data_IF_632490109906
#
_entry.id   IF_632490109906
#
_cell.length_a   1.000
_cell.length_b   1.000
_cell.length_c   1.000
_cell.angle_alpha   90.00
_cell.angle_beta   90.00
_cell.angle_gamma   90.00
#
_symmetry.space_group_name_H-M   'P 1'
#
loop_
_entity.id
_entity.type
_entity.pdbx_description
1 polymer ?
#
# COMPACT_ATOMS: atom_id res chain seq x y z
N UNK A 1 -3.75 -8.79 27.09
CA UNK A 1 -3.76 -7.64 25.91
C UNK A 1 -2.83 -7.00 25.43
N UNK A 2 -2.34 -6.84 24.54
CA UNK A 2 -1.33 -6.37 24.05
C UNK A 2 -1.34 -4.83 24.02
N UNK A 3 -0.86 -3.23 25.05
CA UNK A 3 -0.87 -2.81 24.19
C UNK A 3 -0.57 -1.39 23.37
N UNK A 4 -0.96 -1.89 22.71
CA UNK A 4 -0.26 -1.15 21.24
C UNK A 4 0.63 -0.01 21.90
N UNK A 5 1.53 0.17 21.86
CA UNK A 5 2.75 1.16 22.76
C UNK A 5 2.43 2.84 21.35
N UNK A 6 1.80 3.40 21.57
CA UNK A 6 2.03 5.05 20.67
C UNK A 6 2.82 5.41 20.17
N UNK A 7 3.26 4.94 18.84
CA UNK A 7 4.76 5.89 18.46
C UNK A 7 4.81 7.22 18.55
N UNK A 8 3.99 8.12 19.32
CA UNK A 8 4.69 8.98 20.01
C UNK A 8 5.27 8.56 21.50
N UNK A 9 4.42 7.53 22.18
CA UNK A 9 5.39 6.88 23.06
C UNK A 9 6.65 6.57 23.15
N UNK A 10 6.92 5.54 21.99
CA UNK A 10 8.25 5.20 21.83
C UNK A 10 9.14 6.26 21.15
N UNK A 11 8.37 7.30 20.55
CA UNK A 11 9.42 8.33 20.35
C UNK A 11 10.09 9.28 21.41
N UNK A 12 8.79 9.63 22.83
CA UNK A 12 9.85 10.53 23.38
C UNK A 12 10.65 9.28 24.07
N UNK A 13 10.18 8.24 24.39
CA UNK A 13 11.49 7.48 24.75
C UNK A 13 12.93 7.50 24.58
N UNK A 14 12.86 6.82 22.63
CA UNK A 14 14.15 7.09 22.03
C UNK A 14 14.99 8.55 22.01
N UNK A 15 13.72 10.07 22.01
CA UNK A 15 14.66 11.27 22.22
C UNK A 15 15.28 11.82 23.60
N UNK A 16 14.24 11.19 24.61
CA UNK A 16 15.27 11.03 25.99
C UNK A 16 16.33 10.19 26.14
N UNK A 17 16.36 8.77 25.46
CA UNK A 17 17.77 7.99 25.58
C UNK A 17 18.70 8.61 24.81
N UNK A 18 18.53 8.85 23.53
CA UNK A 18 19.38 10.03 22.80
C UNK A 18 20.20 11.11 23.19
N UNK A 19 19.44 11.81 23.97
CA UNK A 19 19.89 13.13 24.87
C UNK A 19 20.74 12.80 25.96
N UNK A 20 20.63 11.57 26.22
CA UNK A 20 20.69 10.74 27.70
C UNK A 20 22.42 10.50 27.32
N UNK A 21 22.45 9.92 25.86
CA UNK A 21 23.35 9.29 25.66
C UNK A 21 24.88 10.33 24.80
N UNK A 22 24.28 11.29 24.33
CA UNK A 22 25.04 12.14 23.77
C UNK A 22 25.59 13.10 24.39
N UNK A 23 24.68 13.25 26.15
CA UNK A 23 24.88 13.84 27.27
C UNK A 23 26.37 13.16 28.11
N UNK A 24 26.41 11.78 27.84
CA UNK A 24 26.85 10.83 28.32
C UNK A 24 28.74 10.95 27.64
N UNK A 25 28.62 10.86 26.38
CA UNK A 25 29.41 11.35 25.15
C UNK A 25 30.54 12.58 25.96
N UNK A 26 29.58 13.69 25.75
CA UNK A 26 29.83 14.69 25.70
C UNK A 26 30.81 14.86 27.28
N UNK A 27 30.98 14.24 28.19
CA UNK A 27 31.01 14.58 29.70
C UNK A 27 31.97 13.30 29.52
N UNK A 28 32.38 12.69 28.45
CA UNK A 28 33.97 11.56 29.01
C UNK A 28 34.79 12.64 28.17
N UNK A 29 34.36 13.11 26.45
CA UNK A 29 35.38 13.75 25.65
C UNK A 29 36.00 15.04 26.77
N UNK A 30 35.07 15.70 27.06
CA UNK A 30 35.73 16.75 28.08
C UNK A 30 36.39 16.42 29.15
N UNK A 31 36.26 15.15 30.11
CA UNK A 31 36.77 14.76 30.99
C UNK A 31 38.40 14.56 30.55
N UNK A 32 38.62 13.76 29.48
CA UNK A 32 39.87 13.51 28.56
C UNK A 32 40.79 14.62 28.04
N UNK A 33 39.85 16.03 27.53
CA UNK A 33 39.93 17.21 27.32
C UNK A 33 40.85 17.80 28.50
N UNK A 34 40.17 17.68 29.78
CA UNK A 34 40.93 18.17 30.95
C UNK A 34 42.29 17.54 31.13
N UNK A 35 42.12 16.32 31.37
CA UNK A 35 43.59 15.35 31.64
C UNK A 35 44.77 16.07 31.00
N UNK A 36 44.31 16.22 29.96
CA UNK A 36 45.48 16.50 28.48
C UNK A 36 45.81 17.53 28.68
N UNK A 37 45.37 18.62 29.15
CA UNK A 37 45.35 19.96 29.40
C UNK A 37 46.39 20.08 31.06
N UNK A 38 45.63 19.60 31.67
CA UNK A 38 46.61 20.05 33.18
C UNK A 38 47.75 18.52 33.27
N UNK A 39 48.21 18.04 32.05
CA UNK A 39 49.11 17.48 32.15
C UNK A 39 50.02 17.97 31.09
N UNK A 40 49.70 19.07 30.50
CA UNK A 40 50.52 19.79 29.70
C UNK A 40 51.27 21.03 30.64
N UNK A 41 50.47 21.52 31.03
CA UNK A 41 50.82 23.01 32.37
C UNK A 41 52.23 22.03 33.01
N UNK A 42 51.80 21.07 33.95
CA UNK A 42 51.97 20.11 34.52
C UNK A 42 53.49 19.64 34.14
N UNK A 43 53.52 19.31 33.44
CA UNK A 43 55.14 18.98 32.13
C UNK A 43 56.06 20.62 32.17
N UNK A 44 55.20 21.29 32.05
CA UNK A 44 55.78 23.04 31.86
C UNK A 44 56.59 23.18 32.88
N UNK A 45 56.10 23.49 33.78
CA UNK A 45 56.66 23.50 35.37
C UNK A 45 57.45 22.49 35.97
N UNK A 46 57.57 20.77 35.40
CA UNK A 46 58.50 20.39 36.03
C UNK A 46 59.26 20.59 35.45
N UNK A 47 59.57 20.75 33.92
CA UNK A 47 60.86 20.51 32.98
C UNK A 47 61.39 22.04 33.45
N UNK A 48 61.03 23.42 33.40
CA UNK A 48 61.23 24.57 33.76
C UNK A 48 62.17 24.00 35.45
N UNK A 49 61.51 23.24 36.39
CA UNK A 49 62.10 23.24 37.82
C UNK A 49 63.46 22.93 37.43
N UNK A 50 63.24 21.73 36.41
CA UNK A 50 64.07 20.60 36.39
C UNK A 50 65.80 22.05 36.12
N UNK A 51 65.21 22.56 34.77
CA UNK A 51 66.13 22.90 33.93
C UNK A 51 67.31 24.35 34.90
N UNK A 52 66.22 24.78 36.02
CA UNK A 52 66.86 25.57 37.16
C UNK A 52 67.65 24.94 38.13
N UNK A 53 67.45 23.89 38.39
CA UNK A 53 67.90 23.26 39.59
C UNK A 53 69.23 23.03 39.52
N UNK A 54 70.26 23.66 40.14
CA UNK A 54 71.75 23.46 40.62
C UNK A 54 72.22 22.89 41.83
N UNK A 55 71.44 22.74 42.54
CA UNK A 55 71.77 22.13 44.27
C UNK A 55 71.37 20.76 43.91
N UNK A 56 70.97 19.84 43.38
CA UNK A 56 70.59 18.08 42.89
C UNK A 56 68.93 17.96 43.55
N UNK A 57 69.49 17.19 44.51
CA UNK A 57 68.74 16.48 45.58
C UNK A 57 68.00 17.59 46.70
N UNK A 58 66.68 18.09 46.72
CA UNK A 58 66.02 18.83 47.42
C UNK A 58 64.47 19.04 47.56
N UNK A 59 63.84 19.32 48.01
CA UNK A 59 62.31 19.33 48.30
C UNK A 59 62.35 21.09 48.47
N UNK A 60 61.55 21.89 47.15
CA UNK A 60 61.60 23.09 47.24
C UNK A 60 59.74 23.39 46.68
N UNK A 61 59.28 23.86 47.23
CA UNK A 61 57.70 24.64 46.88
C UNK A 61 56.88 23.60 46.37
N UNK A 62 56.89 22.39 47.39
CA UNK A 62 56.07 21.10 46.86
C UNK A 62 56.22 20.50 45.95
N UNK A 63 57.61 20.51 45.47
CA UNK A 63 58.56 19.65 44.17
C UNK A 63 59.71 18.71 44.86
N UNK A 64 59.88 17.68 44.30
CA UNK A 64 60.83 16.89 45.31
C UNK A 64 62.16 16.27 44.05
N UNK A 65 62.80 16.99 44.09
CA UNK A 65 64.33 16.33 43.16
C UNK A 65 65.04 15.54 43.59
N UNK A 66 65.33 14.42 42.86
CA UNK A 66 66.02 13.22 42.99
C UNK A 66 66.84 12.55 42.07
N UNK A 67 67.94 12.37 42.09
CA UNK A 67 68.72 12.32 41.10
C UNK A 67 68.32 10.40 40.83
N UNK A 68 68.23 9.55 41.90
CA UNK A 68 68.00 7.92 41.90
C UNK A 68 66.36 7.99 42.32
N UNK A 69 65.42 7.19 41.37
CA UNK A 69 63.56 6.54 41.70
C UNK A 69 63.82 6.35 42.73
N UNK A 70 64.61 5.60 43.35
CA UNK A 70 64.67 4.65 44.86
C UNK A 70 64.23 6.05 45.98
N UNK A 71 64.67 7.14 45.54
CA UNK A 71 65.02 8.16 47.14
C UNK A 71 63.75 9.22 46.92
N UNK A 72 62.42 9.30 46.17
CA UNK A 72 61.72 9.78 45.88
C UNK A 72 60.44 9.24 47.13
N UNK A 73 59.93 10.16 47.67
CA UNK A 73 58.71 10.03 48.61
C UNK A 73 57.99 8.51 47.98
N UNK A 74 57.71 7.70 49.30
CA UNK A 74 57.23 6.48 49.32
C UNK A 74 56.18 6.71 48.67
N UNK A 75 55.07 7.76 48.83
CA UNK A 75 53.65 8.30 48.07
C UNK A 75 53.87 8.30 46.64
N UNK A 76 54.77 8.29 46.02
CA UNK A 76 55.59 8.39 44.55
C UNK A 76 55.66 7.54 43.93
N UNK A 77 56.49 6.42 44.82
CA UNK A 77 56.77 5.35 44.39
C UNK A 77 55.66 4.31 44.27
N UNK A 78 54.92 4.38 45.13
CA UNK A 78 53.62 3.52 45.62
C UNK A 78 52.25 3.79 44.49
N UNK A 79 52.37 5.52 44.24
CA UNK A 79 51.21 5.72 42.75
C UNK A 79 51.65 5.34 41.57
N UNK A 80 52.92 5.41 41.48
CA UNK A 80 53.77 5.49 39.61
C UNK A 80 54.00 3.90 39.25
N UNK A 81 54.21 3.37 40.34
CA UNK A 81 54.74 1.63 39.98
C UNK A 81 56.14 1.91 39.25
N UNK A 82 56.95 2.19 37.98
CA UNK A 82 57.84 2.34 37.53
C UNK A 82 58.17 3.76 37.18
N UNK A 83 59.98 3.80 36.78
CA UNK A 83 60.25 4.85 36.69
C UNK A 83 60.45 5.32 35.09
N UNK A 84 60.09 6.49 34.53
CA UNK A 84 60.30 7.07 33.72
C UNK A 84 61.28 6.19 32.86
N UNK A 85 61.17 5.54 31.78
CA UNK A 85 61.71 4.76 31.17
C UNK A 85 62.87 5.80 30.09
N UNK A 86 62.40 7.28 29.65
CA UNK A 86 63.35 8.12 28.65
C UNK A 86 63.54 9.27 29.14
N UNK A 87 64.99 10.16 28.71
CA UNK A 87 64.70 11.19 29.42
C UNK A 87 63.78 12.47 28.62
N UNK A 88 63.04 13.41 29.75
CA UNK A 88 61.88 14.24 29.22
C UNK A 88 60.42 13.37 28.94
N UNK A 89 60.62 12.13 29.56
CA UNK A 89 59.23 11.26 29.58
C UNK A 89 58.69 11.69 31.04
N UNK A 90 57.32 12.37 30.96
CA UNK A 90 56.95 12.24 32.01
C UNK A 90 55.45 11.57 32.62
N UNK A 91 55.53 10.46 33.47
CA UNK A 91 54.61 9.61 34.13
C UNK A 91 53.87 9.88 35.09
N UNK A 92 52.67 10.20 34.58
CA UNK A 92 51.22 10.20 35.54
C UNK A 92 50.09 9.14 36.11
N UNK A 93 50.16 9.17 37.30
CA UNK A 93 49.30 8.09 38.12
C UNK A 93 47.95 7.85 37.29
N UNK A 94 47.66 6.63 37.10
CA UNK A 94 46.60 5.90 36.59
C UNK A 94 45.96 5.40 38.01
N UNK A 95 45.59 5.58 39.04
CA UNK A 95 44.37 5.38 40.02
C UNK A 95 43.33 4.75 39.51
N UNK A 96 42.60 3.86 39.40
CA UNK A 96 41.45 3.06 39.19
C UNK A 96 40.64 3.96 40.12
N UNK A 97 39.90 5.32 39.31
CA UNK A 97 38.89 5.68 39.98
C UNK A 97 37.63 5.27 39.52
N UNK A 98 36.95 4.79 40.26
CA UNK A 98 35.08 5.01 39.87
C UNK A 98 34.70 6.14 38.66
N UNK A 99 34.44 5.74 37.89
CA UNK A 99 34.12 6.49 36.41
C UNK A 99 33.28 8.06 36.48
N UNK A 100 33.42 8.33 38.12
CA UNK A 100 32.43 9.34 38.19
C UNK A 100 33.33 10.28 39.75
N UNK A 101 34.16 9.87 40.06
CA UNK A 101 35.05 9.99 41.36
C UNK A 101 36.60 10.81 40.72
N UNK A 102 36.88 12.09 40.75
CA UNK A 102 37.57 12.60 40.25
C UNK A 102 38.95 12.26 41.93
N UNK A 103 40.25 12.22 41.28
CA UNK A 103 41.02 12.08 42.27
C UNK A 103 41.69 13.22 42.96
N UNK A 104 41.01 12.99 44.37
CA UNK A 104 42.14 14.63 45.25
C UNK A 104 43.33 14.87 44.91
N UNK A 105 44.09 13.90 44.44
CA UNK A 105 45.74 14.35 43.89
C UNK A 105 46.23 13.65 43.12
N UNK A 106 46.62 14.39 41.79
CA UNK A 106 47.56 13.73 41.19
C UNK A 106 49.15 13.55 41.38
N UNK A 107 49.73 12.39 40.76
CA UNK A 107 50.59 12.64 41.02
C UNK A 107 51.64 12.44 40.07
N UNK A 108 52.70 13.21 39.58
CA UNK A 108 53.46 13.36 38.38
C UNK A 108 55.15 13.37 38.52
N UNK A 109 55.25 12.46 37.91
CA UNK A 109 56.99 12.92 38.20
C UNK A 109 57.36 12.55 36.39
N UNK A 110 58.85 13.68 36.52
CA UNK A 110 59.40 13.86 35.22
C UNK A 110 60.66 13.25 34.97
N UNK A 111 61.36 12.39 34.36
CA UNK A 111 62.52 12.84 34.14
C UNK A 111 63.35 13.62 33.23
N UNK A 112 63.99 14.61 33.47
CA UNK A 112 64.72 15.75 32.97
C UNK A 112 65.78 16.04 33.06
N UNK A 113 66.73 16.69 32.37
CA UNK A 113 68.09 17.37 32.89
C UNK A 113 68.27 18.31 33.94
N UNK A 114 69.01 18.29 34.34
CA UNK A 114 69.52 19.54 35.31
C UNK A 114 70.05 20.81 34.36
N UNK A 115 70.31 21.82 35.09
CA UNK A 115 71.04 22.81 34.56
C UNK A 115 72.79 22.38 34.46
N UNK A 116 73.33 21.21 34.92
CA UNK A 116 74.15 20.57 35.17
C UNK A 116 74.59 19.92 33.86
N UNK A 117 73.43 19.46 33.01
CA UNK A 117 73.33 17.88 32.18
C UNK A 117 72.93 16.85 33.17
N UNK A 118 72.56 16.89 34.10
CA UNK A 118 72.79 15.41 34.75
C UNK A 118 70.82 14.80 34.65
N UNK A 119 70.65 13.74 34.78
CA UNK A 119 69.26 13.09 34.77
C UNK A 119 68.69 13.33 36.61
N UNK A 120 67.83 14.11 36.15
CA UNK A 120 66.85 14.35 37.54
C UNK A 120 65.53 13.92 37.38
N UNK A 121 64.85 13.17 38.63
CA UNK A 121 63.55 12.83 38.74
C UNK A 121 63.22 14.13 39.15
N UNK A 122 61.74 15.00 38.67
CA UNK A 122 61.32 16.07 39.55
C UNK A 122 59.76 15.49 39.28
N UNK A 123 59.23 15.57 40.72
CA UNK A 123 57.84 14.60 41.16
C UNK A 123 57.42 15.96 42.19
N UNK A 124 55.97 15.92 41.90
CA UNK A 124 54.98 16.98 42.07
C UNK A 124 53.70 16.62 42.43
N UNK A 125 53.32 16.42 44.08
CA UNK A 125 51.91 15.64 44.04
C UNK A 125 50.66 17.31 44.06
N UNK A 126 50.45 16.96 42.90
CA UNK A 126 49.43 18.23 42.89
C UNK A 126 47.51 18.17 42.62
N UNK A 127 47.72 19.11 44.14
CA UNK A 127 46.30 19.04 44.73
C UNK A 127 45.47 20.04 43.81
N UNK A 128 44.73 19.48 42.98
CA UNK A 128 43.86 20.17 42.43
C UNK A 128 42.77 21.35 42.85
N UNK A 129 42.96 21.69 43.73
CA UNK A 129 42.13 22.21 44.98
C UNK A 129 42.70 23.53 45.04
N UNK A 130 44.40 23.01 45.05
CA UNK A 130 45.56 24.06 46.06
C UNK A 130 46.17 24.86 45.05
N UNK A 131 45.88 24.36 43.72
CA UNK A 131 47.11 24.80 42.52
C UNK A 131 47.02 26.39 42.44
N UNK A 132 45.88 27.48 42.87
CA UNK A 132 46.31 28.89 42.88
C UNK A 132 46.13 29.33 41.56
N UNK A 133 45.96 28.53 40.24
CA UNK A 133 45.55 29.25 39.16
C UNK A 133 43.79 28.80 39.33
N UNK A 134 43.48 29.84 38.81
CA UNK A 134 41.74 30.19 39.67
C UNK A 134 40.85 29.50 38.22
N UNK A 135 40.86 28.20 38.40
CA UNK A 135 40.11 27.04 37.44
C UNK A 135 38.78 27.49 38.13
N UNK A 136 38.82 28.14 39.22
CA UNK A 136 37.52 28.60 39.70
C UNK A 136 36.47 29.08 38.69
N UNK A 137 36.71 29.88 38.18
CA UNK A 137 36.44 31.00 36.70
C UNK A 137 36.15 29.91 35.40
N UNK A 138 37.07 28.70 35.28
CA UNK A 138 37.40 28.21 34.01
C UNK A 138 36.56 26.42 34.69
N UNK A 139 36.53 26.02 35.39
CA UNK A 139 35.57 24.78 35.85
C UNK A 139 33.75 25.02 35.93
N UNK A 140 33.05 25.81 36.69
CA UNK A 140 31.94 25.91 36.56
C UNK A 140 30.90 26.34 35.55
N UNK A 141 31.88 27.30 35.00
CA UNK A 141 31.53 28.27 34.14
C UNK A 141 31.78 27.53 32.90
N UNK A 142 32.60 26.54 32.33
CA UNK A 142 32.26 25.98 31.26
C UNK A 142 32.06 24.34 31.47
N UNK A 143 31.77 24.00 32.57
CA UNK A 143 30.70 22.83 32.27
C UNK A 143 29.47 23.36 32.48
N UNK A 144 28.95 23.91 33.47
CA UNK A 144 27.81 25.07 33.48
C UNK A 144 27.47 25.60 31.82
N UNK A 145 28.03 26.09 30.84
CA UNK A 145 27.68 26.68 29.83
C UNK A 145 27.77 25.55 28.72
N UNK A 146 28.72 24.06 28.97
CA UNK A 146 28.74 23.16 28.38
C UNK A 146 27.21 22.21 28.55
N UNK A 147 26.85 21.89 30.07
CA UNK A 147 25.73 21.41 29.90
C UNK A 147 24.42 21.93 29.88
N UNK A 148 24.43 23.20 29.85
CA UNK A 148 23.12 24.43 29.13
C UNK A 148 22.82 23.97 27.80
N UNK A 149 24.30 24.50 26.86
CA UNK A 149 24.09 23.75 25.49
C UNK A 149 23.80 22.52 25.06
N UNK A 150 23.94 21.52 25.84
CA UNK A 150 23.70 20.27 25.84
C UNK A 150 22.52 20.10 26.07
N UNK A 151 21.49 20.73 27.33
CA UNK A 151 20.23 20.76 27.15
C UNK A 151 19.26 21.46 26.24
N UNK A 152 20.19 22.71 25.68
CA UNK A 152 19.05 23.47 24.68
C UNK A 152 19.33 22.52 23.55
N UNK A 153 20.76 22.19 22.75
CA UNK A 153 20.64 20.86 21.59
C UNK A 153 19.55 20.27 21.70
N UNK A 154 19.64 19.46 22.95
CA UNK A 154 18.42 18.31 23.13
C UNK A 154 16.48 18.80 23.14
N UNK A 155 16.54 19.86 23.67
CA UNK A 155 15.75 20.88 23.43
C UNK A 155 15.08 21.14 22.09
N UNK A 156 16.34 21.74 21.32
CA UNK A 156 15.80 21.89 20.01
C UNK A 156 15.37 21.00 18.85
N UNK A 157 16.29 19.33 19.17
CA UNK A 157 15.94 17.92 18.94
C UNK A 157 14.52 17.84 18.82
N UNK A 158 14.37 17.78 20.24
CA UNK A 158 13.03 17.23 20.57
C UNK A 158 11.94 18.44 19.56
N UNK A 159 12.17 19.37 19.96
CA UNK A 159 11.10 20.26 19.17
C UNK A 159 11.43 20.24 17.97
N UNK A 160 12.29 20.14 17.16
CA UNK A 160 12.10 20.01 15.88
C UNK A 160 11.01 18.55 15.33
N UNK A 161 11.98 17.34 16.13
CA UNK A 161 11.33 15.98 15.73
C UNK A 161 9.83 15.92 15.90
N UNK A 162 9.29 16.51 17.49
CA UNK A 162 7.80 16.92 17.47
C UNK A 162 7.29 18.03 16.56
N UNK A 163 8.04 18.93 16.04
CA UNK A 163 7.18 19.37 14.79
C UNK A 163 7.08 18.76 13.22
N UNK A 164 8.16 17.78 13.01
CA UNK A 164 8.10 16.90 11.57
C UNK A 164 7.15 15.71 12.34
N UNK A 165 6.84 15.01 13.42
CA UNK A 165 5.69 14.52 14.22
C UNK A 165 4.61 14.89 13.69
N UNK A 166 4.44 16.14 14.20
CA UNK A 166 2.77 16.77 13.91
C UNK A 166 2.72 17.11 12.16
N UNK A 167 3.97 17.08 11.88
CA UNK A 167 3.73 17.54 10.08
C UNK A 167 3.38 16.17 9.54
N UNK A 168 3.90 15.22 9.71
CA UNK A 168 3.38 13.82 9.27
C UNK A 168 2.51 13.03 9.64
N UNK A 169 2.03 13.10 11.20
CA UNK A 169 0.57 12.23 11.74
C UNK A 169 -0.34 12.95 11.37
N UNK A 170 -0.57 14.28 11.41
CA UNK A 170 -1.50 14.82 11.34
C UNK A 170 -2.10 14.55 9.62
N UNK A 171 -1.52 14.47 8.59
CA UNK A 171 -2.75 14.63 7.42
C UNK A 171 -2.66 12.79 7.29
N UNK A 172 -1.76 12.06 8.49
CA UNK A 172 -2.18 10.49 8.53
C UNK A 172 -3.52 10.37 8.88
N UNK A 173 -4.07 11.41 9.47
CA UNK A 173 -5.34 11.15 10.73
C UNK A 173 -6.62 11.80 9.92
N UNK A 174 -6.21 12.49 8.82
CA UNK A 174 -6.80 13.45 8.23
C UNK A 174 -7.22 12.02 6.80
N UNK A 175 -6.53 11.87 6.14
CA UNK A 175 -6.32 10.59 5.24
C UNK A 175 -7.50 9.53 5.81
N UNK A 176 -7.31 8.78 7.33
CA UNK A 176 -7.70 7.93 7.65
C UNK A 176 -9.32 8.08 8.06
N UNK A 177 -9.54 9.51 8.55
CA UNK A 177 -10.79 10.15 8.42
C UNK A 177 -11.66 10.31 7.69
N UNK A 178 -11.11 10.77 6.23
CA UNK A 178 -11.52 10.57 5.23
C UNK A 178 -11.57 9.17 4.11
N UNK A 179 -10.83 8.29 4.58
CA UNK A 179 -11.26 7.02 4.10
C UNK A 179 -12.21 6.34 4.97
N UNK A 180 -12.29 6.16 6.20
CA UNK A 180 -13.36 5.99 6.72
C UNK A 180 -14.89 6.69 6.26
N UNK A 181 -15.18 7.89 5.73
CA UNK A 181 -15.95 8.94 5.29
C UNK A 181 -16.27 7.92 4.09
N UNK A 182 -15.78 7.50 3.61
CA UNK A 182 -15.97 7.09 2.29
C UNK A 182 -16.36 5.27 2.06
N UNK A 183 -16.21 4.86 2.83
CA UNK A 183 -16.88 3.68 3.32
C UNK A 183 -18.17 3.67 3.93
N UNK A 184 -18.82 4.81 4.24
CA UNK A 184 -19.86 4.84 4.66
C UNK A 184 -20.54 4.79 3.36
N UNK A 185 -22.32 5.40 2.99
CA UNK A 185 -23.27 4.84 2.21
C UNK A 185 -23.05 6.04 1.32
N UNK A 186 -22.63 6.98 1.69
CA UNK A 186 -22.81 8.33 1.31
C UNK A 186 -21.68 9.23 1.28
N UNK A 187 -20.69 8.92 0.36
CA UNK A 187 -19.27 10.32 0.40
C UNK A 187 -19.80 11.25 -0.35
N UNK A 188 -19.93 12.25 -0.21
CA UNK A 188 -19.75 13.69 -1.27
C UNK A 188 -18.91 14.35 -0.86
N UNK A 189 -17.58 13.66 -0.33
CA UNK A 189 -16.44 14.34 -0.58
C UNK A 189 -15.25 13.89 -1.91
N UNK A 190 -14.86 14.42 -2.55
CA UNK A 190 -13.77 13.87 -3.52
C UNK A 190 -12.44 14.27 -2.90
N UNK A 191 -11.13 13.04 -3.47
CA UNK A 191 -9.69 13.18 -2.80
C UNK A 191 -9.42 15.25 -2.75
N UNK A 192 -9.63 15.36 -3.94
CA UNK A 192 -9.55 17.17 -4.41
C UNK A 192 -9.94 17.88 -3.29
N UNK A 193 -10.83 18.13 -2.52
CA UNK A 193 -11.08 18.70 -1.64
C UNK A 193 -10.61 18.96 -0.15
N UNK A 194 -9.22 17.59 0.12
CA UNK A 194 -8.33 17.54 1.01
C UNK A 194 -6.86 18.01 0.14
N UNK A 195 -6.68 19.40 0.50
CA UNK A 195 -5.20 19.64 0.60
C UNK A 195 -4.59 19.19 1.72
N UNK A 196 -3.92 17.95 1.47
CA UNK A 196 -2.99 17.35 2.22
C UNK A 196 -1.51 18.33 1.68
N UNK A 197 -0.93 18.54 2.95
CA UNK A 197 0.23 18.84 3.27
C UNK A 197 1.76 18.75 2.41
N UNK A 198 1.67 17.29 1.85
CA UNK A 198 2.60 16.45 1.20
C UNK A 198 1.99 16.36 -0.05
N UNK A 199 2.82 15.64 -1.14
CA UNK A 199 1.64 15.66 -2.42
C UNK A 199 2.01 14.35 -2.27
N UNK A 200 2.64 12.99 -1.48
CA UNK A 200 2.73 11.71 -1.64
C UNK A 200 0.96 11.58 -0.76
N UNK A 201 0.90 12.07 -0.19
CA UNK A 201 -0.67 11.53 0.80
C UNK A 201 -1.53 12.09 -0.34
N UNK A 202 -1.58 13.05 -1.22
CA UNK A 202 -1.98 13.15 -2.30
C UNK A 202 -2.71 11.88 -3.28
N UNK A 203 -1.37 11.95 -3.63
CA UNK A 203 -1.53 10.67 -4.75
C UNK A 203 -2.07 9.39 -4.08
N UNK A 204 -1.74 8.80 -2.94
CA UNK A 204 -2.16 7.79 -2.05
C UNK A 204 -4.04 7.83 -1.72
N UNK A 205 -4.28 8.86 -1.51
CA UNK A 205 -5.50 9.33 -1.61
C UNK A 205 -6.39 9.20 -2.92
N UNK A 206 -5.85 9.62 -4.30
CA UNK A 206 -6.19 9.88 -5.68
C UNK A 206 -6.14 8.04 -5.79
N UNK A 207 -5.35 7.37 -6.09
CA UNK A 207 -5.40 5.63 -5.92
C UNK A 207 -6.27 5.31 -5.06
N UNK A 208 -6.96 5.48 -4.10
CA UNK A 208 -7.52 4.84 -3.11
C UNK A 208 -9.32 5.26 -3.74
N UNK A 209 -9.13 6.35 -4.30
CA UNK A 209 -10.29 6.93 -4.31
C UNK A 209 -10.45 6.10 -5.80
N UNK A 210 -9.79 5.88 -6.76
CA UNK A 210 -9.90 5.46 -7.86
C UNK A 210 -10.41 4.09 -7.79
N UNK A 211 -9.38 3.25 -6.71
CA UNK A 211 -9.98 2.00 -6.26
C UNK A 211 -11.13 1.83 -5.86
N UNK A 212 -11.81 2.98 -4.76
CA UNK A 212 -13.62 2.94 -4.34
C UNK A 212 -13.86 2.90 -5.22
N UNK A 213 -13.95 3.71 -6.31
CA UNK A 213 -15.03 4.11 -7.48
C UNK A 213 -15.10 2.93 -8.44
N UNK A 214 -13.76 1.75 -8.99
CA UNK A 214 -14.08 1.25 -9.43
C UNK A 214 -14.99 0.20 -8.47
N UNK A 215 -14.61 -0.28 -7.10
CA UNK A 215 -15.48 -1.00 -6.81
C UNK A 215 -16.93 -0.80 -6.78
N UNK A 216 -17.22 0.73 -6.37
CA UNK A 216 -18.49 1.04 -6.14
C UNK A 216 -19.29 0.94 -7.52
N UNK A 217 -18.46 1.05 -9.09
CA UNK A 217 -18.90 1.05 -9.92
C UNK A 217 -19.53 -0.48 -10.41
N UNK A 218 -18.94 -1.28 -9.95
CA UNK A 218 -18.90 -2.99 -9.85
C UNK A 218 -20.37 -3.15 -8.99
N UNK A 219 -20.36 -2.96 -7.71
CA UNK A 219 -21.78 -3.55 -6.93
C UNK A 219 -22.76 -2.80 -7.34
N UNK A 220 -22.44 -0.81 -7.96
CA UNK A 220 -23.82 -0.74 -9.11
C UNK A 220 -24.61 -1.65 -10.07
N UNK A 221 -23.27 -2.02 -10.52
CA UNK A 221 -23.65 -3.09 -12.13
C UNK A 221 -24.27 -4.33 -11.51
N UNK A 222 -24.25 -4.92 -10.28
CA UNK A 222 -24.19 -6.03 -9.69
C UNK A 222 -25.82 -5.86 -9.19
N UNK A 223 -26.08 -4.75 -8.99
CA UNK A 223 -27.34 -4.82 -8.17
C UNK A 223 -28.53 -4.27 -9.33
N UNK A 224 -27.58 -3.57 -10.17
CA UNK A 224 -28.86 -2.82 -11.27
C UNK A 224 -29.42 -4.25 -12.17
N UNK A 225 -27.83 -5.31 -12.54
CA UNK A 225 -28.27 -6.73 -13.20
C UNK A 225 -28.75 -7.48 -12.40
N UNK A 226 -29.21 -7.50 -10.80
CA UNK A 226 -30.12 -8.48 -10.02
C UNK A 226 -31.58 -7.93 -9.93
N UNK A 227 -31.28 -6.38 -9.79
CA UNK A 227 -32.57 -5.49 -9.59
C UNK A 227 -33.59 -6.18 -11.32
N UNK A 228 -32.79 -6.50 -12.31
CA UNK A 228 -33.33 -6.47 -13.54
C UNK A 228 -33.57 -7.98 -14.17
N UNK A 229 -32.48 -8.74 -13.66
CA UNK A 229 -32.97 -10.39 -13.10
C UNK A 229 -34.55 -11.07 -12.34
N UNK A 230 -34.69 -9.91 -11.52
CA UNK A 230 -35.95 -10.21 -10.98
C UNK A 230 -36.77 -9.95 -11.46
N UNK A 231 -36.83 -8.32 -12.41
CA UNK A 231 -38.21 -8.03 -13.02
C UNK A 231 -38.25 -8.98 -14.17
N UNK A 232 -37.18 -9.38 -14.64
CA UNK A 232 -37.27 -10.35 -16.17
C UNK A 232 -38.14 -11.86 -15.51
N UNK A 233 -37.27 -12.27 -14.40
CA UNK A 233 -38.08 -13.77 -13.99
C UNK A 233 -39.23 -13.31 -13.51
N UNK A 234 -40.06 -12.38 -13.03
CA UNK A 234 -41.50 -11.78 -12.54
C UNK A 234 -42.81 -12.18 -13.71
N UNK A 235 -42.35 -12.06 -14.79
CA UNK A 235 -43.32 -11.78 -16.09
C UNK A 235 -43.46 -13.35 -16.28
N UNK A 236 -42.21 -13.78 -17.13
CA UNK A 236 -42.99 -15.32 -17.07
C UNK A 236 -43.22 -16.69 -15.95
N UNK A 237 -43.09 -16.34 -14.77
CA UNK A 237 -43.48 -16.50 -13.43
C UNK A 237 -45.02 -16.15 -13.63
N UNK A 238 -45.61 -14.89 -13.79
CA UNK A 238 -46.79 -14.26 -13.74
C UNK A 238 -47.30 -15.21 -14.85
N UNK A 239 -46.82 -15.63 -15.99
CA UNK A 239 -47.41 -15.83 -16.96
C UNK A 239 -48.10 -17.28 -16.52
N UNK A 240 -47.17 -18.13 -16.15
CA UNK A 240 -47.31 -19.40 -15.58
C UNK A 240 -48.46 -19.63 -14.63
N UNK A 241 -48.56 -18.71 -13.61
CA UNK A 241 -49.61 -18.49 -12.61
C UNK A 241 -50.74 -18.44 -12.96
N UNK A 242 -51.04 -17.76 -13.77
CA UNK A 242 -51.86 -17.14 -14.76
C UNK A 242 -52.55 -18.10 -15.69
N UNK A 243 -51.57 -18.82 -16.53
CA UNK A 243 -51.66 -19.94 -17.09
C UNK A 243 -52.67 -21.46 -16.58
N UNK A 244 -52.45 -21.23 -14.96
CA UNK A 244 -52.40 -22.59 -14.60
C UNK A 244 -53.65 -22.28 -13.66
N UNK A 245 -53.37 -21.02 -13.62
CA UNK A 245 -55.55 -20.75 -12.92
C UNK A 245 -56.26 -20.49 -14.45
N UNK A 246 -56.01 -20.55 -15.18
CA UNK A 246 -57.23 -20.67 -16.51
C UNK A 246 -57.20 -22.19 -16.33
N UNK A 247 -56.55 -22.69 -16.51
CA UNK A 247 -56.67 -24.66 -16.71
C UNK A 247 -57.70 -25.19 -15.85
N UNK A 248 -56.88 -24.72 -14.64
CA UNK A 248 -57.88 -25.36 -13.48
C UNK A 248 -59.57 -24.45 -13.55
N UNK A 249 -59.89 -23.66 -14.26
CA UNK A 249 -61.12 -23.16 -14.34
C UNK A 249 -61.94 -23.53 -15.68
N UNK A 250 -60.54 -24.01 -16.75
CA UNK A 250 -61.19 -24.58 -17.99
C UNK A 250 -61.66 -26.34 -17.49
N UNK A 251 -60.97 -26.89 -16.15
CA UNK A 251 -61.06 -28.31 -16.11
C UNK A 251 -62.26 -28.35 -15.02
N UNK A 252 -62.47 -27.30 -14.23
CA UNK A 252 -64.15 -27.06 -13.72
C UNK A 252 -65.08 -26.90 -14.36
N UNK A 253 -65.25 -26.45 -15.77
CA UNK A 253 -66.31 -25.84 -16.37
C UNK A 253 -66.17 -27.35 -17.82
N UNK A 254 -65.26 -28.69 -17.76
CA UNK A 254 -65.37 -29.60 -18.99
C UNK A 254 -65.04 -28.84 -20.62
N UNK A 255 -64.38 -27.61 -19.89
CA UNK A 255 -64.02 -26.77 -21.72
C UNK A 255 -62.48 -27.03 -21.66
N UNK A 256 -62.18 -28.60 -22.54
CA UNK A 256 -60.50 -28.41 -22.27
C UNK A 256 -59.67 -28.51 -23.90
N UNK A 257 -60.81 -27.83 -25.10
CA UNK A 257 -61.02 -27.90 -26.11
C UNK A 257 -59.75 -26.55 -26.45
N UNK A 258 -59.07 -25.89 -25.33
CA UNK A 258 -57.94 -25.01 -25.80
C UNK A 258 -56.64 -25.30 -24.45
N UNK A 259 -57.10 -26.50 -23.96
CA UNK A 259 -55.99 -26.64 -23.09
C UNK A 259 -54.61 -26.90 -23.64
N UNK A 260 -54.47 -27.80 -24.52
CA UNK A 260 -53.03 -27.75 -25.46
C UNK A 260 -52.29 -26.45 -25.27
N UNK A 261 -53.24 -25.32 -26.09
CA UNK A 261 -52.90 -23.90 -25.86
C UNK A 261 -51.99 -23.28 -24.83
N UNK A 262 -52.99 -23.20 -23.97
CA UNK A 262 -52.65 -22.65 -22.31
C UNK A 262 -51.45 -23.74 -21.79
N UNK A 263 -51.24 -24.79 -21.83
CA UNK A 263 -49.92 -25.84 -21.67
C UNK A 263 -48.51 -25.27 -22.49
N UNK A 264 -49.05 -25.04 -23.59
CA UNK A 264 -47.97 -24.44 -24.83
C UNK A 264 -47.30 -22.99 -23.86
N UNK A 265 -48.41 -21.92 -23.65
CA UNK A 265 -47.84 -21.29 -22.54
C UNK A 265 -46.88 -20.83 -21.77
N UNK A 266 -47.40 -22.54 -20.70
CA UNK A 266 -46.26 -22.44 -19.61
C UNK A 266 -45.22 -23.17 -19.86
N UNK A 267 -45.08 -23.90 -21.07
CA UNK A 267 -43.77 -24.51 -21.79
C UNK A 267 -43.05 -23.61 -22.34
N UNK A 268 -43.42 -22.08 -22.94
CA UNK A 268 -42.95 -21.28 -23.27
C UNK A 268 -42.15 -20.40 -22.21
N UNK A 269 -42.91 -19.92 -21.03
CA UNK A 269 -42.78 -19.82 -20.20
C UNK A 269 -41.80 -20.04 -18.84
N UNK A 270 -41.68 -21.24 -19.19
CA UNK A 270 -40.63 -21.87 -18.12
C UNK A 270 -38.98 -22.41 -19.56
N UNK A 271 -39.18 -22.35 -20.42
CA UNK A 271 -38.22 -22.00 -21.30
C UNK A 271 -37.57 -20.84 -21.05
N UNK A 272 -38.51 -19.75 -21.37
CA UNK A 272 -37.83 -18.76 -20.65
C UNK A 272 -37.11 -18.51 -19.80
N UNK A 273 -37.73 -19.25 -18.71
CA UNK A 273 -37.37 -18.93 -17.35
C UNK A 273 -35.68 -19.73 -17.16
N UNK A 274 -35.49 -20.72 -17.79
CA UNK A 274 -34.58 -21.74 -18.23
C UNK A 274 -33.61 -20.87 -18.65
N UNK A 275 -33.78 -19.82 -19.84
CA UNK A 275 -32.75 -19.66 -20.15
C UNK A 275 -32.46 -18.62 -19.47
N UNK A 276 -33.49 -17.83 -18.91
CA UNK A 276 -32.59 -16.47 -17.75
C UNK A 276 -31.75 -16.76 -17.28
N UNK A 277 -32.26 -18.19 -15.98
CA UNK A 277 -31.08 -18.49 -15.16
C UNK A 277 -29.85 -19.32 -16.08
N UNK A 278 -29.72 -19.98 -16.83
CA UNK A 278 -28.77 -20.30 -17.98
C UNK A 278 -27.90 -19.04 -18.33
N UNK A 279 -28.67 -17.93 -18.21
CA UNK A 279 -27.53 -16.56 -18.63
C UNK A 279 -26.97 -15.57 -17.44
N UNK A 280 -28.11 -15.66 -16.35
CA UNK A 280 -27.34 -15.28 -14.57
C UNK A 280 -26.26 -16.32 -14.44
N UNK A 281 -25.93 -17.60 -14.92
CA UNK A 281 -25.11 -18.82 -14.24
C UNK A 281 -23.70 -18.02 -15.21
N UNK A 282 -24.13 -17.68 -16.13
CA UNK A 282 -23.14 -17.54 -17.39
C UNK A 282 -22.53 -16.29 -17.22
N UNK A 283 -23.49 -15.12 -16.45
CA UNK A 283 -22.91 -13.91 -16.16
C UNK A 283 -22.43 -14.02 -14.96
N UNK A 284 -22.56 -14.69 -14.02
CA UNK A 284 -21.58 -15.02 -12.79
C UNK A 284 -19.90 -15.76 -12.99
N UNK A 285 -20.00 -16.12 -13.45
CA UNK A 285 -18.55 -16.89 -14.48
C UNK A 285 -17.74 -15.79 -14.70
N UNK A 286 -17.12 -15.08 -13.73
CA UNK A 286 -15.83 -13.84 -13.47
C UNK A 286 -14.45 -14.71 -14.30
N UNK A 287 -14.23 -15.93 -14.57
CA UNK A 287 -12.90 -16.51 -14.97
C UNK A 287 -13.34 -16.86 -16.39
N UNK A 288 -12.98 -16.66 -17.34
CA UNK A 288 -12.82 -17.45 -18.51
C UNK A 288 -11.74 -18.87 -17.85
N UNK A 289 -12.76 -19.84 -17.44
CA UNK A 289 -12.55 -21.41 -17.66
C UNK A 289 -11.60 -21.67 -18.81
N UNK A 290 -10.97 -22.01 -18.76
CA UNK A 290 -9.76 -22.53 -19.98
C UNK A 290 -10.59 -23.19 -21.16
N UNK A 291 -11.48 -22.44 -21.69
CA UNK A 291 -12.41 -23.25 -23.10
C UNK A 291 -12.15 -23.41 -23.98
N UNK A 292 -11.48 -24.74 -24.09
CA UNK A 292 -10.85 -24.99 -25.58
C UNK A 292 -11.24 -24.30 -26.42
N UNK A 293 -10.32 -23.52 -27.18
CA UNK A 293 -10.56 -23.13 -28.14
C UNK A 293 -10.58 -24.37 -29.67
N UNK A 294 -11.10 -24.40 -29.96
CA UNK A 294 -11.77 -25.32 -31.20
C UNK A 294 -12.08 -25.06 -32.49
N UNK A 295 -11.93 -25.17 -33.79
CA UNK A 295 -12.50 -25.00 -35.12
C UNK A 295 -14.11 -25.40 -35.10
N UNK A 296 -14.87 -23.99 -35.05
CA UNK A 296 -16.12 -24.00 -35.37
C UNK A 296 -16.40 -23.93 -36.58
N UNK A 297 -17.08 -24.62 -36.99
CA UNK A 297 -17.97 -24.09 -38.84
C UNK A 297 -19.08 -23.04 -38.36
N UNK A 298 -18.74 -21.89 -38.73
CA UNK A 298 -19.80 -20.61 -38.50
C UNK A 298 -21.17 -21.60 -39.50
N UNK A 299 -20.86 -21.63 -40.61
CA UNK A 299 -22.02 -21.91 -41.54
C UNK A 299 -22.89 -23.01 -40.96
N UNK A 300 -22.13 -23.97 -40.88
CA UNK A 300 -22.68 -25.14 -39.87
C UNK A 300 -23.88 -25.15 -38.59
N UNK A 301 -23.10 -24.07 -38.06
CA UNK A 301 -23.74 -23.92 -36.41
C UNK A 301 -24.86 -22.67 -36.84
N UNK A 302 -24.80 -21.75 -37.55
CA UNK A 302 -25.99 -20.80 -38.23
C UNK A 302 -26.95 -21.65 -38.48
N UNK A 303 -26.64 -22.75 -39.40
CA UNK A 303 -28.01 -23.52 -40.39
C UNK A 303 -28.67 -23.90 -39.15
N UNK A 304 -27.78 -24.73 -38.54
CA UNK A 304 -28.45 -26.10 -37.38
C UNK A 304 -29.45 -25.05 -36.44
N UNK A 305 -28.76 -23.63 -35.94
CA UNK A 305 -29.74 -22.88 -34.93
C UNK A 305 -30.69 -22.18 -35.55
N UNK A 306 -30.38 -21.93 -36.64
CA UNK A 306 -31.83 -21.33 -37.46
C UNK A 306 -32.73 -22.44 -37.76
N UNK A 307 -32.36 -23.62 -38.19
CA UNK A 307 -33.15 -24.72 -38.20
C UNK A 307 -34.16 -25.19 -37.01
N UNK A 308 -33.53 -25.48 -35.95
CA UNK A 308 -33.67 -25.76 -34.33
C UNK A 308 -34.50 -24.93 -33.92
N UNK A 309 -34.25 -23.68 -34.68
CA UNK A 309 -35.05 -22.26 -33.59
C UNK A 309 -36.42 -21.94 -34.35
N UNK A 310 -36.59 -22.69 -35.87
CA UNK A 310 -37.94 -22.78 -36.67
C UNK A 310 -38.93 -22.87 -35.83
N UNK A 311 -38.93 -23.57 -34.87
CA UNK A 311 -40.52 -24.19 -33.85
C UNK A 311 -41.15 -22.39 -33.68
N UNK A 312 -40.12 -21.60 -32.83
CA UNK A 312 -40.42 -20.16 -32.90
C UNK A 312 -41.26 -18.69 -33.62
N UNK A 313 -41.44 -19.50 -35.18
CA UNK A 313 -41.71 -18.80 -36.15
C UNK A 313 -43.56 -19.35 -36.41
N UNK A 314 -43.77 -20.49 -35.91
CA UNK A 314 -45.01 -21.04 -35.89
C UNK A 314 -46.20 -19.68 -35.86
N UNK A 315 -47.14 -19.52 -36.61
CA UNK A 315 -47.87 -18.71 -36.14
C UNK A 315 -47.68 -17.32 -36.72
N UNK A 316 -46.10 -17.09 -37.71
CA UNK A 316 -45.61 -16.12 -38.21
C UNK A 316 -45.91 -16.28 -39.48
N UNK A 317 -46.34 -15.06 -39.96
CA UNK A 317 -46.24 -14.29 -41.43
C UNK A 317 -45.13 -14.09 -42.06
N UNK A 318 -44.20 -14.47 -42.16
CA UNK A 318 -42.56 -14.00 -41.82
C UNK A 318 -41.46 -14.96 -43.12
N UNK A 319 -40.90 -14.03 -43.51
CA UNK A 319 -39.67 -14.88 -44.59
C UNK A 319 -38.38 -14.82 -43.89
N UNK A 320 -37.86 -15.99 -43.89
CA UNK A 320 -36.48 -16.13 -43.24
C UNK A 320 -35.53 -16.19 -44.42
N UNK A 321 -34.29 -15.48 -44.01
CA UNK A 321 -33.39 -15.50 -45.21
C UNK A 321 -32.39 -16.20 -44.65
N UNK A 322 -31.58 -16.43 -44.94
CA UNK A 322 -30.67 -17.22 -44.33
C UNK A 322 -29.31 -17.54 -45.44
N UNK A 323 -28.29 -16.78 -45.07
CA UNK A 323 -27.44 -16.73 -46.36
C UNK A 323 -26.16 -16.93 -45.47
N UNK A 324 -25.48 -17.71 -46.06
CA UNK A 324 -24.24 -18.40 -44.85
C UNK A 324 -22.68 -18.93 -46.09
N UNK A 325 -21.70 -18.90 -45.69
CA UNK A 325 -20.60 -19.23 -46.44
C UNK A 325 -19.77 -19.85 -45.64
N UNK A 326 -19.29 -21.01 -46.36
CA UNK A 326 -18.40 -22.07 -45.79
C UNK A 326 -17.32 -21.59 -45.14
N UNK A 327 -17.41 -21.24 -43.67
CA UNK A 327 -15.92 -20.69 -42.90
C UNK A 327 -16.04 -21.50 -41.35
N UNK A 328 -14.49 -21.20 -40.67
CA UNK A 328 -14.34 -21.87 -39.78
C UNK A 328 -13.39 -20.71 -38.99
N UNK A 329 -13.53 -20.67 -38.18
CA UNK A 329 -12.90 -20.04 -36.76
C UNK A 329 -12.86 -20.75 -35.90
N UNK A 330 -11.62 -20.56 -34.90
CA UNK A 330 -11.02 -20.97 -33.74
C UNK A 330 -11.75 -20.56 -32.59
N UNK A 331 -12.98 -21.23 -31.94
CA UNK A 331 -13.71 -20.53 -31.24
C UNK A 331 -13.83 -20.96 -29.99
N UNK A 332 -14.33 -20.10 -28.74
CA UNK A 332 -15.36 -21.27 -27.74
C UNK A 332 -16.07 -21.72 -27.82
N UNK A 333 -16.52 -23.36 -28.58
CA UNK A 333 -17.88 -23.34 -29.19
C UNK A 333 -18.73 -23.00 -28.20
N UNK A 334 -19.00 -23.87 -27.02
CA UNK A 334 -19.96 -23.12 -25.86
C UNK A 334 -20.31 -21.95 -26.38
N UNK A 335 -19.74 -20.76 -25.84
CA UNK A 335 -19.42 -19.20 -25.79
C UNK A 335 -20.33 -18.86 -27.13
N UNK A 336 -20.26 -19.56 -28.00
CA UNK A 336 -19.92 -19.19 -29.36
C UNK A 336 -21.64 -19.81 -30.17
N UNK A 337 -21.88 -20.90 -29.77
CA UNK A 337 -23.77 -21.42 -29.31
C UNK A 337 -24.28 -20.96 -29.24
N UNK A 338 -24.15 -20.43 -27.87
CA UNK A 338 -25.19 -19.04 -27.08
C UNK A 338 -25.40 -18.00 -27.39
N UNK A 339 -23.93 -17.46 -27.99
CA UNK A 339 -24.28 -16.15 -28.47
C UNK A 339 -25.61 -16.22 -29.94
N UNK A 340 -24.85 -16.91 -31.01
CA UNK A 340 -25.72 -17.24 -31.73
C UNK A 340 -27.05 -17.19 -31.65
N UNK A 341 -27.37 -18.15 -30.47
CA UNK A 341 -28.87 -18.88 -30.36
C UNK A 341 -29.70 -18.08 -30.25
N UNK A 342 -28.84 -16.67 -29.18
CA UNK A 342 -29.94 -16.02 -28.42
C UNK A 342 -30.00 -14.86 -29.72
N UNK A 343 -29.04 -14.29 -30.52
CA UNK A 343 -29.19 -13.62 -32.05
C UNK A 343 -30.29 -13.95 -32.50
N UNK A 344 -30.43 -14.94 -32.73
CA UNK A 344 -31.62 -16.13 -34.00
C UNK A 344 -32.60 -15.85 -33.35
N UNK A 345 -33.17 -16.51 -32.02
CA UNK A 345 -33.69 -16.61 -31.24
C UNK A 345 -34.60 -15.46 -30.38
N UNK A 346 -33.60 -14.11 -30.78
CA UNK A 346 -34.37 -12.71 -30.44
C UNK A 346 -35.35 -12.30 -31.47
N UNK A 347 -34.43 -12.72 -32.70
CA UNK A 347 -35.24 -12.21 -34.07
C UNK A 347 -36.17 -12.82 -34.45
N UNK A 348 -36.32 -13.81 -34.33
CA UNK A 348 -37.39 -15.24 -34.26
C UNK A 348 -38.80 -14.66 -33.46
N UNK A 349 -38.70 -14.51 -32.18
CA UNK A 349 -39.83 -14.41 -31.38
C UNK A 349 -40.03 -12.59 -31.44
N UNK A 350 -39.56 -11.94 -31.94
CA UNK A 350 -39.96 -10.31 -32.05
C UNK A 350 -40.25 -10.18 -33.78
N UNK A 351 -40.49 -11.09 -34.18
CA UNK A 351 -40.54 -10.90 -35.35
C UNK A 351 -41.89 -10.69 -35.91
N UNK A 352 -43.11 -9.45 -35.92
CA UNK A 352 -44.25 -9.26 -36.51
C UNK A 352 -44.69 -9.37 -38.05
N UNK A 353 -44.04 -10.20 -38.38
CA UNK A 353 -44.00 -10.43 -40.06
C UNK A 353 -43.28 -9.68 -40.57
N UNK A 354 -43.08 -10.15 -42.53
CA UNK A 354 -41.93 -9.16 -42.82
C UNK A 354 -40.75 -10.30 -43.11
N UNK A 355 -39.74 -9.63 -42.77
CA UNK A 355 -38.14 -10.68 -43.66
C UNK A 355 -37.35 -10.73 -42.38
N UNK A 356 -37.09 -12.28 -41.74
CA UNK A 356 -35.87 -12.18 -41.09
C UNK A 356 -34.56 -12.70 -41.69
N UNK A 357 -33.53 -11.61 -41.80
CA UNK A 357 -32.37 -11.98 -42.51
C UNK A 357 -31.22 -12.36 -41.34
N UNK A 358 -30.93 -13.82 -41.89
CA UNK A 358 -29.45 -13.94 -41.42
C UNK A 358 -28.52 -13.89 -42.15
N UNK A 359 -27.11 -12.97 -42.02
CA UNK A 359 -26.24 -13.65 -43.09
C UNK A 359 -24.92 -13.70 -42.16
N UNK A 360 -24.10 -14.15 -42.91
CA UNK A 360 -22.87 -14.50 -42.16
C UNK A 360 -21.82 -14.24 -43.55
N UNK A 361 -20.57 -13.52 -43.30
CA UNK A 361 -19.33 -12.93 -44.13
C UNK A 361 -18.78 -13.14 -43.41
N UNK A 362 -17.90 -14.27 -43.48
CA UNK A 362 -16.13 -14.43 -42.97
C UNK A 362 -16.79 -14.74 -41.24
N UNK A 363 -16.18 -14.31 -40.42
CA UNK A 363 -16.05 -13.73 -39.36
C UNK A 363 -17.35 -12.85 -38.60
N UNK A 364 -17.85 -12.29 -39.68
CA UNK A 364 -18.88 -11.50 -39.27
C UNK A 364 -20.43 -12.13 -39.80
N UNK A 365 -21.32 -12.26 -38.38
CA UNK A 365 -22.78 -12.37 -38.25
C UNK A 365 -23.63 -11.31 -37.74
N UNK A 366 -24.11 -10.98 -38.95
CA UNK A 366 -24.95 -9.84 -38.71
C UNK A 366 -27.16 -10.56 -38.92
N UNK A 367 -27.42 -10.67 -37.72
CA UNK A 367 -29.24 -11.29 -37.45
C UNK A 367 -30.01 -9.77 -37.27
N UNK A 368 -31.20 -9.82 -38.40
CA UNK A 368 -32.12 -8.71 -38.17
C UNK A 368 -33.50 -9.16 -38.75
N UNK A 369 -34.61 -8.60 -37.66
CA UNK A 369 -35.69 -8.75 -38.41
C UNK A 369 -36.46 -7.16 -38.30
N UNK A 370 -37.73 -7.24 -38.91
CA UNK A 370 -38.61 -6.06 -39.11
C UNK A 370 -39.60 -6.33 -38.04
N UNK A 371 -40.22 -5.23 -37.28
CA UNK A 371 -41.49 -5.50 -36.39
C UNK A 371 -42.25 -4.12 -37.55
N UNK A 372 -43.83 -4.40 -37.81
CA UNK A 372 -44.42 -3.93 -38.30
C UNK A 372 -44.97 -3.04 -37.16
N UNK A 373 -45.36 -3.44 -35.94
CA UNK A 373 -46.19 -2.72 -34.77
C UNK A 373 -45.22 -1.35 -34.44
N UNK A 374 -43.69 -1.74 -34.89
CA UNK A 374 -43.16 -1.21 -34.24
C UNK A 374 -42.22 -1.64 -32.96
N UNK A 375 -40.90 -0.95 -32.85
CA UNK A 375 -39.82 -1.75 -31.64
C UNK A 375 -39.93 -0.86 -30.41
N UNK A 376 -41.34 -1.37 -29.55
CA UNK A 376 -41.29 -0.49 -28.00
C UNK A 376 -40.21 -1.22 -27.00
N UNK A 377 -39.09 -0.15 -26.13
CA UNK A 377 -38.55 -0.90 -25.28
C UNK A 377 -38.82 -1.49 -24.32
N UNK A 378 -39.68 -1.85 -23.79
CA UNK A 378 -40.59 -2.56 -23.16
C UNK A 378 -40.84 -4.32 -23.34
N UNK A 379 -40.38 -4.82 -24.92
CA UNK A 379 -40.64 -6.38 -25.17
C UNK A 379 -39.04 -6.73 -24.79
N UNK A 380 -39.18 -7.13 -23.36
CA UNK A 380 -37.59 -8.11 -23.06
C UNK A 380 -36.27 -8.56 -23.95
N UNK A 381 -36.02 -7.51 -24.35
CA UNK A 381 -34.45 -7.66 -25.54
C UNK A 381 -33.04 -7.48 -24.81
N UNK A 382 -33.41 -6.45 -23.06
CA UNK A 382 -32.77 -6.50 -22.39
C UNK A 382 -31.65 -7.84 -21.94
N UNK A 383 -32.11 -8.45 -21.58
CA UNK A 383 -31.32 -10.03 -20.92
C UNK A 383 -30.19 -10.51 -22.25
N UNK A 384 -31.00 -10.97 -23.27
CA UNK A 384 -30.55 -11.95 -24.55
C UNK A 384 -29.29 -10.86 -25.23
N UNK A 385 -29.57 -9.32 -24.97
CA UNK A 385 -28.58 -8.59 -25.22
C UNK A 385 -27.35 -8.52 -24.72
N UNK A 386 -27.64 -8.26 -23.37
CA UNK A 386 -26.86 -8.34 -22.29
C UNK A 386 -25.72 -9.00 -22.22
N UNK A 387 -26.61 -10.62 -22.11
CA UNK A 387 -25.63 -11.27 -22.34
C UNK A 387 -24.52 -11.22 -23.78
N UNK A 388 -25.28 -11.28 -24.86
CA UNK A 388 -24.56 -11.02 -25.98
C UNK A 388 -23.12 -10.32 -25.43
N UNK A 389 -23.55 -8.99 -25.21
CA UNK A 389 -22.71 -7.90 -25.25
C UNK A 389 -21.41 -8.36 -23.95
N UNK A 390 -22.06 -9.12 -22.97
CA UNK A 390 -20.75 -9.84 -22.26
C UNK A 390 -19.84 -10.97 -22.34
N UNK A 391 -20.81 -11.44 -22.92
CA UNK A 391 -19.93 -12.84 -23.81
C UNK A 391 -18.82 -12.40 -24.81
N UNK A 392 -19.49 -11.26 -25.36
CA UNK A 392 -18.53 -10.60 -26.42
C UNK A 392 -17.37 -10.02 -26.10
N UNK A 393 -17.58 -9.27 -24.68
CA UNK A 393 -16.40 -8.42 -24.03
C UNK A 393 -15.17 -9.32 -23.48
N UNK A 394 -16.19 -10.51 -23.10
CA UNK A 394 -15.05 -11.99 -22.51
C UNK A 394 -14.14 -12.34 -23.48
N UNK A 395 -14.54 -12.39 -24.89
CA UNK A 395 -13.86 -13.38 -25.54
C UNK A 395 -13.74 -12.00 -26.76
N UNK A 396 -13.44 -10.64 -26.61
CA UNK A 396 -12.91 -9.99 -26.93
C UNK A 396 -13.30 -9.99 -28.92
N UNK A 397 -14.57 -10.22 -28.75
CA UNK A 397 -15.71 -10.28 -29.92
C UNK A 397 -16.47 -8.69 -29.89
N UNK A 398 -16.43 -8.23 -31.48
CA UNK A 398 -16.82 -6.83 -31.72
C UNK A 398 -18.16 -7.29 -31.54
N UNK A 399 -19.40 -6.14 -30.57
CA UNK A 399 -20.96 -6.45 -31.24
C UNK A 399 -21.49 -4.62 -31.23
N UNK A 400 -22.26 -4.93 -32.23
CA UNK A 400 -23.05 -3.48 -32.61
C UNK A 400 -24.30 -4.23 -32.88
N UNK A 401 -25.14 -3.26 -31.74
CA UNK A 401 -26.70 -3.53 -32.01
C UNK A 401 -27.12 -2.35 -32.15
N UNK A 402 -28.26 -2.37 -33.44
CA UNK A 402 -28.77 -1.00 -34.25
C UNK A 402 -30.14 -1.56 -34.03
N UNK A 403 -30.76 -0.08 -33.37
CA UNK A 403 -32.45 -0.47 -33.68
C UNK A 403 -33.13 0.87 -33.88
N UNK A 404 -33.63 0.75 -35.26
CA UNK A 404 -34.49 1.98 -35.55
C UNK A 404 -35.83 1.31 -35.79
N UNK A 405 -36.85 2.25 -35.73
CA UNK A 405 -37.97 2.23 -35.58
C UNK A 405 -39.08 1.15 -36.43
N UNK A 406 -38.49 0.63 -37.18
CA UNK A 406 -39.36 -0.64 -38.02
C UNK A 406 -38.19 -1.87 -38.40
N UNK A 407 -37.19 -1.67 -37.44
CA UNK A 407 -35.52 -2.75 -37.93
C UNK A 407 -35.08 -2.88 -36.71
N UNK A 408 -34.45 -3.74 -36.23
CA UNK A 408 -33.64 -4.37 -34.94
C UNK A 408 -32.76 -5.20 -36.00
N UNK A 409 -31.40 -4.77 -35.77
CA UNK A 409 -30.12 -5.38 -36.37
C UNK A 409 -28.82 -5.56 -34.95
N UNK A 410 -28.92 -6.95 -34.88
CA UNK A 410 -27.34 -6.92 -34.42
C UNK A 410 -26.34 -7.91 -35.05
N UNK A 411 -24.99 -7.13 -35.00
CA UNK A 411 -24.04 -7.58 -35.97
C UNK A 411 -22.84 -8.31 -34.46
N UNK A 412 -22.62 -9.15 -34.91
CA UNK A 412 -21.24 -9.59 -34.36
C UNK A 412 -19.95 -9.98 -35.22
N UNK A 413 -19.15 -9.63 -35.15
CA UNK A 413 -17.34 -9.86 -35.30
C UNK A 413 -16.47 -10.83 -34.34
N UNK A 414 -16.32 -12.28 -34.68
CA UNK A 414 -15.57 -13.10 -33.98
C UNK A 414 -14.35 -13.25 -34.23
N UNK A 415 -13.67 -12.07 -34.77
CA UNK A 415 -12.61 -11.30 -34.99
C UNK A 415 -12.14 -11.00 -34.00
N UNK A 416 -10.68 -11.34 -33.60
CA UNK A 416 -10.11 -10.72 -32.17
C UNK A 416 -10.04 -9.14 -32.07
N UNK A 417 -10.10 -8.32 -31.48
CA UNK A 417 -9.83 -6.68 -32.04
C UNK A 417 -8.59 -7.06 -32.09
N UNK A 418 -8.23 -5.73 -33.22
CA UNK A 418 -6.76 -5.62 -33.82
C UNK A 418 -6.70 -4.60 -32.30
N UNK A 419 -5.38 -4.59 -31.52
CA UNK A 419 -4.71 -3.93 -30.93
C UNK A 419 -4.03 -3.12 -31.52
#
# INVERSE_FOLDING_TARGET
MQTRTSIKAVFLITAVVSCLLMSRVFFVLMFDYYKEGASTVTYDILSDAAEQNTIGDHDAYGLHFRRQWQDLPPVFLQAIGKAPGKLNQMTRLKAEHPMFVSPTKLYYVLLANNKLGEPIYVAKAVNWKDTGVSIGDFSLGIYGRSFLLSILFAALCSALLLYVLKSLVAPLESLKAWAQAMSSTHPQQKPADIQFRYKEFSDIADVLSESIEKQKHSIRKEEEFLQFASHELRSPLAVIRTSTDLLNKMAEKNRLENANQVVGRIDDAATTMTRLVETLLWLNRDTPQNVEVQAVQLDATIKHLAEELKYLLIDSNVVLRCHTSPYSAELAEIPCQIVLKNMISNAYQHASGGVIDVKQQGSRVTVSNEDQAGFSSNKGFGLGVKLIEKIANQYHWQVKVQQSTSRYRVTLDFSPESK
#
